data_IF_024645830583
#
_entry.id   IF_024645830583
#
_cell.length_a   1.000
_cell.length_b   1.000
_cell.length_c   1.000
_cell.angle_alpha   90.00
_cell.angle_beta   90.00
_cell.angle_gamma   90.00
#
_symmetry.space_group_name_H-M   'P 1'
#
loop_
_entity.id
_entity.type
_entity.pdbx_description
1 polymer ?
#
# COMPACT_ATOMS: atom_id res chain seq x y z
N UNK A 1 -14.05 6.42 4.77
CA UNK A 1 -13.22 4.98 3.44
C UNK A 1 -12.39 6.03 2.78
N UNK A 2 -12.78 7.06 1.89
CA UNK A 2 -12.08 7.82 0.64
C UNK A 2 -10.88 8.17 0.99
N UNK A 3 -10.84 8.57 2.10
CA UNK A 3 -9.40 9.12 2.21
C UNK A 3 -8.46 7.94 2.75
N UNK A 4 -8.92 6.66 3.17
CA UNK A 4 -7.90 5.49 3.52
C UNK A 4 -7.32 5.09 1.61
N UNK A 5 -8.68 5.10 1.08
CA UNK A 5 -8.54 5.11 -0.42
C UNK A 5 -7.10 5.94 -0.95
N UNK A 6 -7.16 7.17 -0.89
CA UNK A 6 -6.53 8.14 -1.62
C UNK A 6 -5.25 8.01 -1.00
N UNK A 7 -4.75 7.55 0.10
CA UNK A 7 -3.60 7.29 0.87
C UNK A 7 -3.27 5.99 0.78
N UNK A 8 -3.46 5.16 0.33
CA UNK A 8 -3.06 4.04 0.16
C UNK A 8 -2.58 4.10 -1.48
N UNK A 9 -3.35 4.40 -2.44
CA UNK A 9 -3.66 4.76 -3.61
C UNK A 9 -1.70 5.85 -3.94
N UNK A 10 -1.49 6.87 -2.88
CA UNK A 10 -0.68 8.03 -2.68
C UNK A 10 0.44 6.71 -2.48
N UNK A 11 0.67 5.37 -1.37
CA UNK A 11 1.91 4.63 -1.08
C UNK A 11 2.06 3.97 -2.58
N UNK A 12 1.30 3.95 -3.29
CA UNK A 12 1.59 2.99 -4.37
C UNK A 12 2.78 4.00 -5.64
N UNK A 13 2.60 5.62 -5.35
CA UNK A 13 3.04 6.46 -6.30
C UNK A 13 4.60 6.37 -5.80
N UNK A 14 5.33 6.41 -6.85
CA UNK A 14 7.28 6.74 -6.86
C UNK A 14 7.37 7.69 -6.16
N UNK A 15 6.75 9.25 -6.75
CA UNK A 15 6.84 10.28 -5.89
C UNK A 15 6.74 10.27 -4.71
N UNK A 16 5.37 9.49 -4.08
CA UNK A 16 5.17 9.23 -2.66
C UNK A 16 6.30 9.21 -1.93
N UNK A 17 6.88 7.81 -2.68
CA UNK A 17 7.76 6.72 -1.71
C UNK A 17 9.30 7.44 -1.43
N UNK A 18 9.36 8.75 -2.77
CA UNK A 18 10.50 9.27 -2.56
C UNK A 18 10.65 10.56 -1.66
N UNK A 19 9.57 11.12 -1.45
CA UNK A 19 9.54 12.15 -0.23
C UNK A 19 9.30 11.40 1.31
N UNK A 20 10.06 11.57 1.88
CA UNK A 20 10.69 11.39 3.40
C UNK A 20 9.14 11.90 4.21
N UNK A 21 8.92 13.20 3.76
CA UNK A 21 8.18 13.73 4.65
C UNK A 21 6.52 13.06 4.74
N UNK A 22 6.13 13.02 3.29
CA UNK A 22 4.90 12.26 2.98
C UNK A 22 4.61 10.89 3.51
N UNK A 23 6.03 9.92 3.63
CA UNK A 23 6.17 8.43 3.91
C UNK A 23 6.32 8.54 5.44
N UNK A 24 6.57 9.38 6.11
CA UNK A 24 6.39 9.87 7.86
C UNK A 24 4.92 10.14 7.82
N UNK A 25 4.27 10.94 7.10
CA UNK A 25 2.48 11.39 7.23
C UNK A 25 1.85 10.45 7.09
N UNK A 26 2.10 9.47 6.26
CA UNK A 26 1.33 7.91 5.82
C UNK A 26 1.75 6.61 6.36
N UNK A 27 3.11 6.55 6.77
CA UNK A 27 3.48 4.90 7.69
C UNK A 27 3.80 5.83 8.78
N UNK A 28 2.78 4.55 9.51
CA UNK A 28 3.15 4.78 11.66
C UNK A 28 4.70 4.05 11.81
N UNK A 29 5.59 4.50 12.62
CA UNK A 29 6.29 4.34 13.28
C UNK A 29 6.58 2.98 13.75
N UNK A 30 5.75 2.50 14.00
CA UNK A 30 5.44 1.35 14.34
C UNK A 30 5.28 0.01 12.84
N UNK A 31 4.99 0.60 11.89
CA UNK A 31 4.76 0.21 10.75
C UNK A 31 5.47 -1.40 10.41
N UNK A 32 4.76 -2.22 9.68
CA UNK A 32 5.34 -3.31 9.62
C UNK A 32 4.41 -4.01 8.53
N UNK A 33 5.26 -4.56 7.27
CA UNK A 33 4.98 -5.33 5.85
C UNK A 33 5.23 -6.81 6.18
N UNK A 34 4.36 -7.49 5.52
CA UNK A 34 4.44 -8.30 4.96
C UNK A 34 4.40 -8.79 3.19
N UNK A 35 5.83 -8.84 2.55
CA UNK A 35 5.29 -8.32 0.85
C UNK A 35 4.62 -9.24 0.37
N UNK A 36 4.67 -9.10 -1.09
CA UNK A 36 3.53 -10.31 -1.80
C UNK A 36 4.77 -11.59 -1.67
N UNK A 37 6.23 -11.76 -1.44
CA UNK A 37 7.04 -12.86 -1.67
C UNK A 37 6.96 -13.30 -0.27
N UNK A 38 6.46 -13.21 1.13
CA UNK A 38 6.48 -13.12 1.96
C UNK A 38 7.53 -12.86 3.38
N UNK A 39 8.41 -11.86 2.58
CA UNK A 39 9.44 -11.55 3.35
C UNK A 39 8.95 -10.16 4.10
N UNK A 40 9.31 -10.28 5.30
CA UNK A 40 8.62 -9.34 6.53
C UNK A 40 9.55 -7.43 6.51
N UNK A 41 8.93 -6.75 6.53
CA UNK A 41 9.35 -5.27 6.43
C UNK A 41 9.35 -4.64 7.97
N UNK A 42 10.26 -3.99 8.52
CA UNK A 42 9.86 -3.19 9.55
C UNK A 42 9.70 -1.32 8.61
N UNK A 43 9.28 -0.42 9.74
CA UNK A 43 9.59 1.06 8.90
C UNK A 43 11.28 0.87 8.20
N UNK A 44 11.88 1.09 9.20
CA UNK A 44 12.94 1.71 8.58
C UNK A 44 13.55 0.85 7.38
N UNK A 45 13.67 -0.57 7.16
CA UNK A 45 14.39 -1.35 6.01
C UNK A 45 12.97 -1.03 4.92
N UNK A 46 11.72 -0.54 5.09
CA UNK A 46 10.71 -0.28 3.89
C UNK A 46 11.22 0.64 3.56
N UNK A 47 11.87 2.10 4.36
CA UNK A 47 12.00 2.84 3.85
C UNK A 47 13.28 3.65 2.90
N UNK A 48 14.34 2.42 3.62
CA UNK A 48 15.46 2.34 2.64
C UNK A 48 15.19 1.38 1.47
N UNK A 49 14.30 0.67 1.34
CA UNK A 49 13.46 -0.21 0.22
C UNK A 49 13.68 1.01 -0.98
N UNK A 50 12.25 1.96 -0.79
CA UNK A 50 11.53 2.74 -1.39
C UNK A 50 12.82 3.78 -1.69
N UNK A 51 13.54 4.26 -0.92
CA UNK A 51 14.32 5.53 -1.18
C UNK A 51 16.01 4.83 -2.17
N UNK A 52 16.02 3.66 -2.30
CA UNK A 52 17.04 2.36 -2.61
C UNK A 52 16.33 2.17 -4.53
N UNK A 53 14.75 2.64 -4.31
CA UNK A 53 13.82 2.34 -6.06
C UNK A 53 14.10 3.22 -6.62
N UNK A 54 13.87 2.10 -7.92
CA UNK A 54 13.95 3.31 -9.42
C UNK A 54 12.64 3.52 -9.80
N UNK A 55 12.59 4.96 -10.63
CA UNK A 55 11.05 4.72 -11.39
C UNK A 55 10.55 3.59 -12.14
N UNK A 56 9.42 2.96 -12.13
CA UNK A 56 9.15 1.87 -12.88
C UNK A 56 8.28 2.55 -14.26
N UNK A 57 8.29 1.64 -15.08
CA UNK A 57 8.01 1.76 -16.54
C UNK A 57 6.26 1.36 -16.27
N UNK A 58 5.64 1.43 -15.58
CA UNK A 58 4.39 0.97 -15.15
C UNK A 58 3.60 1.84 -13.84
N UNK A 59 2.38 1.75 -13.19
CA UNK A 59 1.90 1.55 -12.40
C UNK A 59 1.15 0.65 -11.55
N UNK A 60 0.62 0.46 -10.29
CA UNK A 60 0.05 0.17 -9.68
C UNK A 60 -1.66 0.07 -9.80
N UNK A 61 -2.65 -0.75 -10.08
CA UNK A 61 -4.02 -0.34 -10.88
C UNK A 61 -4.50 -1.14 -9.14
N UNK A 62 -5.44 -0.68 -8.63
CA UNK A 62 -5.70 -0.93 -7.36
C UNK A 62 -7.45 -1.22 -7.19
N UNK A 63 -8.18 -1.99 -7.19
CA UNK A 63 -9.52 -1.97 -7.43
C UNK A 63 -10.62 -2.92 -6.02
N UNK A 64 -12.17 -2.79 -5.92
CA UNK A 64 -12.65 -3.55 -5.27
C UNK A 64 -12.10 -3.14 -4.04
N UNK A 65 -12.32 -1.87 -3.29
CA UNK A 65 -11.88 -1.99 -1.93
C UNK A 65 -12.81 -2.09 -0.60
N UNK A 66 -12.75 -2.83 0.04
CA UNK A 66 -13.55 -2.85 0.98
C UNK A 66 -12.92 -2.25 2.42
N UNK A 67 -14.08 -2.11 3.32
CA UNK A 67 -13.20 -1.45 4.38
C UNK A 67 -13.96 -1.80 5.73
N UNK A 68 -13.48 -2.08 6.89
CA UNK A 68 -13.72 -3.10 8.09
C UNK A 68 -13.35 -2.31 9.04
N UNK A 69 -13.85 -1.71 10.02
CA UNK A 69 -13.87 -1.26 11.25
C UNK A 69 -13.70 -2.01 12.15
N UNK A 70 -12.33 -2.08 12.80
CA UNK A 70 -12.34 -2.73 14.01
C UNK A 70 -12.04 -2.48 15.51
N UNK A 71 -11.88 -0.99 15.33
CA UNK A 71 -12.25 -0.06 16.49
C UNK A 71 -12.05 1.31 15.96
N UNK A 72 -12.71 2.38 16.67
CA UNK A 72 -13.17 3.78 16.42
C UNK A 72 -12.25 4.84 15.86
N UNK A 73 -11.06 4.40 16.03
CA UNK A 73 -9.67 4.56 15.59
C UNK A 73 -9.03 3.77 14.51
N UNK A 74 -9.37 2.82 14.50
CA UNK A 74 -8.78 1.52 13.39
C UNK A 74 -9.80 0.80 12.51
N UNK A 75 -8.85 1.02 11.08
CA UNK A 75 -9.44 0.60 9.65
C UNK A 75 -8.93 -0.45 9.22
N UNK A 76 -9.38 -1.82 8.97
CA UNK A 76 -8.54 -2.43 8.01
C UNK A 76 -9.28 -2.30 6.29
N UNK A 77 -8.40 -2.10 5.68
CA UNK A 77 -8.65 -1.65 4.50
C UNK A 77 -8.14 -2.94 3.37
N UNK A 78 -9.13 -4.03 2.48
CA UNK A 78 -8.98 -4.75 1.77
C UNK A 78 -9.44 -4.58 0.25
N UNK A 79 -8.40 -4.78 -0.47
CA UNK A 79 -8.25 -4.31 -2.08
C UNK A 79 -7.64 -5.55 -3.00
N UNK A 80 -7.94 -5.28 -3.94
CA UNK A 80 -6.84 -6.10 -5.23
C UNK A 80 -6.36 -5.05 -5.91
N UNK A 81 -5.13 -5.86 -6.27
CA UNK A 81 -3.81 -5.10 -7.42
C UNK A 81 -3.38 -5.74 -8.11
N UNK A 82 -2.76 -5.23 -9.37
CA UNK A 82 -2.13 -5.57 -10.30
C UNK A 82 -1.06 -4.62 -10.91
N UNK A 83 0.28 -4.85 -10.86
CA UNK A 83 1.22 -4.21 -12.27
C UNK A 83 1.15 -4.10 -13.46
N UNK A 84 0.42 -2.86 -14.11
CA UNK A 84 0.28 -2.88 -15.28
C UNK A 84 1.45 -1.86 -16.08
N UNK A 85 2.24 -2.49 -17.19
CA UNK A 85 3.47 -1.76 -17.99
C UNK A 85 2.92 -0.65 -18.28
N UNK A 86 3.77 0.16 -18.98
CA UNK A 86 3.97 1.19 -20.13
C UNK A 86 3.13 0.96 -21.47
N UNK A 87 3.43 -0.52 -22.10
CA UNK A 87 3.13 -1.59 -22.81
C UNK A 87 1.32 -1.98 -22.79
N UNK A 88 0.75 -1.94 -21.65
CA UNK A 88 -0.36 -2.23 -21.18
C UNK A 88 -0.10 -3.84 -20.80
N UNK A 89 0.73 -4.78 -20.69
CA UNK A 89 0.94 -5.81 -20.13
C UNK A 89 0.32 -6.09 -18.00
N UNK A 90 -0.44 -6.56 -18.07
CA UNK A 90 -0.97 -6.83 -16.60
C UNK A 90 -0.33 -8.44 -16.14
N UNK A 91 0.13 -8.10 -14.98
CA UNK A 91 1.04 -9.32 -13.68
C UNK A 91 0.82 -8.81 -12.16
N UNK A 92 1.38 -9.77 -11.70
CA UNK A 92 1.68 -9.24 -10.58
C UNK A 92 0.32 -9.06 -9.60
N UNK A 93 -0.64 -10.33 -9.63
CA UNK A 93 -2.16 -9.86 -8.90
C UNK A 93 -1.84 -10.23 -7.82
N UNK A 94 -2.28 -9.90 -7.07
CA UNK A 94 -2.41 -9.91 -5.46
C UNK A 94 -3.61 -9.50 -4.55
N UNK A 95 -3.95 -9.85 -3.60
CA UNK A 95 -4.71 -9.72 -2.59
C UNK A 95 -4.52 -8.89 -1.47
N UNK A 96 -4.51 -7.42 -1.14
CA UNK A 96 -3.83 -6.77 0.17
C UNK A 96 -4.91 -6.24 0.94
N UNK A 97 -4.20 -6.20 2.44
CA UNK A 97 -4.74 -6.07 3.02
C UNK A 97 -3.95 -4.72 4.00
N UNK A 98 -4.19 -3.43 4.86
CA UNK A 98 -3.42 -2.66 5.34
C UNK A 98 -4.42 -2.21 6.60
N UNK A 99 -3.96 -1.82 7.16
CA UNK A 99 -4.29 -1.51 8.70
C UNK A 99 -3.76 -0.02 9.24
N UNK A 100 -4.73 0.98 9.06
CA UNK A 100 -5.00 2.55 9.03
C UNK A 100 -5.18 2.71 10.90
N UNK A 101 -4.68 3.62 11.37
CA UNK A 101 -5.07 3.86 12.64
C UNK A 101 -4.77 5.33 12.95
N UNK A 102 -6.01 6.05 13.04
CA UNK A 102 -6.19 7.65 13.37
C UNK A 102 -5.16 8.17 14.49
N UNK A 103 -4.24 8.88 14.51
CA UNK A 103 -2.76 9.23 15.13
C UNK A 103 -4.07 10.61 16.28
N UNK A 104 -4.84 11.42 15.64
CA UNK A 104 -5.75 12.54 16.51
C UNK A 104 -4.90 13.57 15.36
N UNK A 105 -4.27 13.61 14.30
CA UNK A 105 -3.49 14.56 13.57
C UNK A 105 -4.17 13.86 12.13
N UNK A 106 -4.24 12.82 11.61
CA UNK A 106 -4.12 12.05 10.70
C UNK A 106 -4.14 10.81 10.89
N UNK A 107 -4.45 9.83 9.50
CA UNK A 107 -4.41 8.35 9.15
C UNK A 107 -3.04 7.78 8.70
N UNK A 108 -2.60 6.78 9.35
CA UNK A 108 -1.28 6.25 9.31
C UNK A 108 -1.44 4.61 9.16
N UNK A 109 -0.68 4.38 7.95
CA UNK A 109 -0.89 2.78 8.35
C UNK A 109 0.42 2.22 9.10
N UNK A 110 -0.07 1.34 9.59
CA UNK A 110 0.52 0.60 11.07
C UNK A 110 1.11 -0.85 10.08
N UNK A 111 0.29 -1.51 9.51
CA UNK A 111 0.73 -2.69 9.00
C UNK A 111 0.03 -2.92 7.16
N UNK A 112 0.71 -3.60 6.72
CA UNK A 112 0.45 -4.28 5.39
C UNK A 112 0.92 -5.42 5.04
N UNK A 113 -0.35 -6.18 3.92
CA UNK A 113 0.35 -7.59 3.59
C UNK A 113 -0.31 -7.66 1.95
N UNK A 114 0.77 -8.06 1.20
CA UNK A 114 0.40 -8.34 -0.11
C UNK A 114 0.31 -10.12 0.02
N UNK A 115 -0.86 -10.58 -0.82
CA UNK A 115 -0.76 -12.10 -1.13
C UNK A 115 -1.36 -12.58 -2.37
N UNK A 116 -0.37 -12.96 -3.14
CA UNK A 116 -0.28 -13.47 -4.29
C UNK A 116 -1.81 -13.71 -4.84
N UNK A 117 -2.76 -13.64 -5.74
CA UNK A 117 -4.06 -14.64 -6.08
C UNK A 117 -3.79 -14.70 -7.90
N UNK A 118 -4.80 -15.69 -8.18
CA UNK A 118 -5.38 -15.97 -9.78
C UNK A 118 -5.43 -14.41 -10.16
N UNK A 119 -5.66 -14.03 -11.54
CA UNK A 119 -5.58 -13.29 -12.24
C UNK A 119 -6.63 -12.43 -12.18
N UNK A 120 -7.08 -11.44 -12.54
CA UNK A 120 -8.85 -11.03 -12.78
C UNK A 120 -8.88 -9.68 -13.24
N UNK A 121 -9.89 -9.20 -14.07
CA UNK A 121 -10.43 -8.36 -15.16
C UNK A 121 -10.16 -6.86 -13.68
N UNK A 122 -9.65 -5.82 -14.71
CA UNK A 122 -9.01 -4.64 -13.91
C UNK A 122 -10.64 -3.54 -14.68
N UNK A 123 -11.05 -3.04 -13.68
CA UNK A 123 -12.42 -2.26 -13.87
C UNK A 123 -11.66 -0.48 -13.57
#
# INVERSE_FOLDING_TARGET
MDVLIEQEIALHQYETRQNLDEVARLLHPSFNEVGRSGRSFNYASIVEIMQSEKPSLGYIHSQGYDCIQLAPSVQLLLYKSAWVSDTGEINTFSKRSSIWVFTGQGWQMKYHQGTPCSEFELI
#
